data_IF_970068348004
#
_entry.id   IF_970068348004
#
_cell.length_a   1.000
_cell.length_b   1.000
_cell.length_c   1.000
_cell.angle_alpha   90.00
_cell.angle_beta   90.00
_cell.angle_gamma   90.00
#
_symmetry.space_group_name_H-M   'P 1'
#
loop_
_entity.id
_entity.type
_entity.pdbx_description
1 polymer ?
#
# COMPACT_ATOMS: atom_id res chain seq x y z
N UNK A 1 8.36 2.17 5.74
CA UNK A 1 10.14 2.33 4.91
C UNK A 1 10.31 0.73 4.18
N UNK A 2 9.63 -0.60 4.33
CA UNK A 2 9.32 -1.66 3.55
C UNK A 2 9.44 -1.43 2.27
N UNK A 3 8.58 -0.64 1.64
CA UNK A 3 8.11 -0.65 0.24
C UNK A 3 9.50 0.13 -0.49
N UNK A 4 10.83 0.59 -0.32
CA UNK A 4 11.61 1.25 -0.56
C UNK A 4 12.77 0.13 -0.54
N UNK A 5 13.11 -0.89 0.58
CA UNK A 5 13.90 -1.76 0.85
C UNK A 5 13.29 -3.17 -0.43
N UNK A 6 12.09 -3.37 -0.41
CA UNK A 6 11.88 -4.80 -1.45
C UNK A 6 11.63 -4.47 -3.03
N UNK A 7 11.42 -3.08 -3.52
CA UNK A 7 11.20 -2.31 -4.81
C UNK A 7 10.70 -3.02 -5.58
N UNK A 8 10.12 -2.56 -6.70
CA UNK A 8 9.16 -3.12 -7.33
C UNK A 8 8.98 -4.61 -7.73
N UNK A 9 8.00 -5.36 -7.58
CA UNK A 9 7.81 -6.98 -7.50
C UNK A 9 8.06 -6.88 -9.37
N UNK A 10 9.20 -7.78 -9.42
CA UNK A 10 9.16 -8.19 -10.80
C UNK A 10 9.48 -9.85 -11.55
N UNK A 11 7.90 -10.30 -11.42
CA UNK A 11 7.94 -11.87 -11.53
C UNK A 11 7.78 -11.89 -12.96
N UNK A 12 8.36 -13.53 -13.36
CA UNK A 12 8.17 -13.43 -14.73
C UNK A 12 6.75 -13.58 -15.49
N UNK A 13 6.28 -12.34 -15.94
CA UNK A 13 5.11 -12.46 -16.62
C UNK A 13 4.69 -13.26 -17.91
N UNK A 14 3.73 -13.71 -18.45
CA UNK A 14 3.45 -14.75 -19.60
C UNK A 14 3.11 -14.12 -20.25
N UNK A 15 3.27 -12.43 -20.72
CA UNK A 15 2.52 -11.59 -21.81
C UNK A 15 2.68 -12.47 -23.23
N UNK A 16 1.67 -12.20 -23.97
CA UNK A 16 1.65 -13.01 -25.32
C UNK A 16 0.80 -12.15 -26.45
N UNK A 17 2.04 -11.52 -27.53
CA UNK A 17 0.93 -10.53 -27.98
C UNK A 17 1.32 -11.20 -29.36
N UNK A 18 -0.03 -11.99 -30.19
CA UNK A 18 0.22 -12.22 -31.42
C UNK A 18 0.11 -10.87 -32.51
N UNK A 19 1.22 -10.82 -33.55
CA UNK A 19 1.10 -9.47 -34.35
C UNK A 19 1.52 -10.05 -35.69
N UNK A 20 0.77 -9.73 -36.77
CA UNK A 20 1.13 -9.86 -38.20
C UNK A 20 1.74 -8.87 -38.80
N UNK A 21 2.20 -8.89 -40.22
CA UNK A 21 3.32 -8.16 -40.65
C UNK A 21 3.66 -8.80 -41.93
N UNK A 22 3.09 -8.54 -43.02
CA UNK A 22 3.74 -8.70 -44.63
C UNK A 22 2.49 -10.49 -44.48
N UNK A 23 1.64 -10.86 -43.98
CA UNK A 23 1.24 -11.88 -44.26
C UNK A 23 1.87 -13.26 -42.96
N UNK A 24 2.98 -12.81 -42.53
CA UNK A 24 3.58 -13.59 -41.07
C UNK A 24 3.23 -13.57 -40.05
N UNK A 25 2.38 -14.50 -39.14
CA UNK A 25 2.34 -14.56 -37.83
C UNK A 25 3.39 -14.62 -36.90
N UNK A 26 3.88 -13.23 -36.29
CA UNK A 26 4.72 -13.25 -34.98
C UNK A 26 4.41 -13.41 -33.50
N UNK A 27 4.44 -14.10 -32.32
CA UNK A 27 4.22 -14.46 -31.07
C UNK A 27 5.55 -13.48 -30.51
N UNK A 28 4.64 -11.87 -30.01
CA UNK A 28 5.97 -11.05 -28.74
C UNK A 28 5.52 -11.62 -27.50
N UNK A 29 6.78 -12.07 -26.71
CA UNK A 29 6.45 -12.29 -25.67
C UNK A 29 7.01 -10.84 -24.32
N UNK A 30 6.81 -10.88 -22.98
CA UNK A 30 7.60 -10.43 -21.81
C UNK A 30 9.28 -11.19 -21.99
N UNK A 31 10.11 -10.11 -21.97
CA UNK A 31 11.21 -10.78 -21.54
C UNK A 31 11.68 -10.14 -20.63
N UNK A 32 12.38 -10.99 -19.44
CA UNK A 32 12.84 -10.24 -17.93
C UNK A 32 13.69 -9.50 -18.00
N UNK A 33 14.58 -9.11 -19.23
CA UNK A 33 15.68 -8.38 -19.57
C UNK A 33 14.76 -6.79 -19.58
N UNK A 34 13.57 -6.93 -19.50
CA UNK A 34 12.85 -5.14 -19.08
C UNK A 34 13.08 -4.69 -18.29
N UNK A 35 12.94 -5.75 -16.87
CA UNK A 35 13.31 -5.50 -15.67
C UNK A 35 14.62 -5.02 -15.14
N UNK A 36 15.76 -5.31 -15.78
CA UNK A 36 17.19 -4.89 -15.87
C UNK A 36 17.39 -3.67 -16.33
N UNK A 37 16.86 -3.51 -17.21
CA UNK A 37 16.87 -1.89 -18.39
C UNK A 37 16.15 -0.95 -17.62
N UNK A 38 15.10 -1.17 -16.80
CA UNK A 38 14.10 -0.23 -16.14
C UNK A 38 13.74 -0.44 -14.91
N UNK A 39 14.84 0.57 -14.11
CA UNK A 39 14.70 0.34 -12.54
C UNK A 39 12.46 0.74 -11.85
N UNK A 40 12.49 1.48 -12.63
CA UNK A 40 10.94 1.91 -12.11
C UNK A 40 9.73 0.84 -12.94
N UNK A 41 10.26 -0.14 -13.42
CA UNK A 41 9.38 -0.97 -14.22
C UNK A 41 8.51 -2.09 -13.12
N UNK A 42 7.30 -2.64 -13.16
CA UNK A 42 6.84 -3.68 -12.57
C UNK A 42 6.17 -4.38 -13.23
N UNK A 43 6.03 -5.44 -12.59
CA UNK A 43 5.10 -6.53 -12.86
C UNK A 43 3.84 -6.96 -12.14
N UNK A 44 2.70 -7.58 -12.55
CA UNK A 44 1.55 -7.55 -11.55
C UNK A 44 1.40 -9.10 -12.70
N UNK A 45 1.42 -10.22 -12.07
CA UNK A 45 1.24 -11.36 -12.42
C UNK A 45 -0.74 -11.72 -12.85
N UNK A 46 -1.09 -10.80 -11.29
CA UNK A 46 -2.76 -11.34 -11.91
C UNK A 46 -3.43 -10.18 -12.97
N UNK A 47 -2.77 -9.53 -13.13
CA UNK A 47 -3.52 -8.57 -14.60
C UNK A 47 -2.54 -8.24 -15.48
N UNK A 48 -1.52 -9.83 -15.23
CA UNK A 48 -0.42 -9.89 -16.68
C UNK A 48 -0.20 -8.57 -17.88
N UNK A 49 -0.27 -7.86 -16.69
CA UNK A 49 0.47 -6.63 -17.38
C UNK A 49 1.96 -5.68 -16.51
N UNK A 50 2.23 -4.71 -17.17
CA UNK A 50 3.27 -3.62 -16.72
C UNK A 50 3.16 -2.44 -16.30
N UNK A 51 3.63 -2.20 -14.91
CA UNK A 51 2.63 -0.47 -14.50
C UNK A 51 4.79 -0.06 -14.33
N UNK A 52 4.24 0.84 -14.25
CA UNK A 52 5.29 1.82 -13.24
C UNK A 52 5.31 2.02 -11.66
N UNK A 53 6.26 1.55 -11.20
CA UNK A 53 6.31 1.39 -9.31
C UNK A 53 6.00 2.96 -8.86
N UNK A 54 6.79 4.04 -9.19
CA UNK A 54 6.72 5.39 -8.86
C UNK A 54 4.76 5.63 -8.38
N UNK A 55 5.13 5.96 -10.25
CA UNK A 55 3.34 6.37 -11.05
C UNK A 55 2.47 5.43 -9.77
N UNK A 56 2.16 4.61 -9.92
CA UNK A 56 1.54 3.77 -9.01
C UNK A 56 1.27 3.77 -7.57
N UNK A 57 2.21 4.25 -6.74
CA UNK A 57 1.91 4.91 -5.55
C UNK A 57 2.11 6.62 -5.25
N UNK A 58 2.62 7.24 -6.09
CA UNK A 58 1.90 8.62 -5.99
C UNK A 58 1.30 9.36 -6.92
N UNK A 59 0.77 8.49 -7.76
CA UNK A 59 0.01 9.04 -8.85
C UNK A 59 -1.20 7.80 -8.89
N UNK A 60 -2.40 7.76 -7.58
CA UNK A 60 -3.21 6.53 -7.67
C UNK A 60 -4.37 6.83 -8.43
N UNK A 61 -5.27 6.35 -9.52
CA UNK A 61 -6.70 6.42 -9.79
C UNK A 61 -6.86 7.63 -9.03
N UNK A 62 -7.94 8.92 -9.42
CA UNK A 62 -8.40 9.58 -8.42
C UNK A 62 -8.56 11.00 -8.76
N UNK A 63 -7.10 11.26 -9.06
CA UNK A 63 -6.56 12.28 -9.40
C UNK A 63 -6.80 12.94 -10.96
N UNK A 64 -7.70 13.90 -11.34
CA UNK A 64 -8.13 14.18 -11.99
C UNK A 64 -6.98 14.56 -13.46
N UNK A 65 -5.59 14.07 -13.64
CA UNK A 65 -4.74 13.78 -14.45
C UNK A 65 -4.26 12.73 -14.77
N UNK A 66 -4.36 11.78 -14.73
CA UNK A 66 -3.88 10.77 -14.73
C UNK A 66 -4.46 9.07 -14.86
N UNK A 67 -5.52 8.87 -15.65
CA UNK A 67 -5.69 7.82 -16.69
C UNK A 67 -4.84 6.99 -17.64
N UNK A 68 -3.77 6.83 -16.80
CA UNK A 68 -2.46 6.32 -17.71
C UNK A 68 -2.19 4.96 -17.78
N UNK A 69 -1.96 4.13 -18.94
CA UNK A 69 -1.77 2.71 -18.75
C UNK A 69 -0.93 2.84 -17.79
N UNK A 70 0.21 2.97 -17.53
CA UNK A 70 1.49 2.72 -16.52
C UNK A 70 0.76 2.77 -15.37
N UNK A 71 -0.58 2.84 -14.99
CA UNK A 71 -1.19 3.27 -13.18
C UNK A 71 -2.13 2.29 -13.11
N UNK A 72 -3.24 2.48 -14.00
CA UNK A 72 -4.96 2.19 -14.32
C UNK A 72 -5.25 0.42 -14.60
N UNK A 73 -4.77 0.28 -16.53
CA UNK A 73 -4.80 -0.77 -16.88
C UNK A 73 -3.75 -1.36 -16.90
N UNK A 74 -2.02 -1.45 -16.81
CA UNK A 74 -1.17 -1.26 -17.52
C UNK A 74 -1.21 -1.78 -18.74
N UNK A 75 0.62 -2.13 -18.80
CA UNK A 75 1.03 -1.83 -20.16
C UNK A 75 1.28 -3.61 -20.81
N UNK A 76 0.26 -4.33 -21.64
CA UNK A 76 0.75 -5.24 -22.19
C UNK A 76 0.92 -5.17 -23.48
N UNK A 77 1.23 -3.88 -24.61
CA UNK A 77 2.22 -4.06 -25.87
C UNK A 77 3.37 -4.20 -25.80
N UNK A 78 4.08 -4.93 -26.50
CA UNK A 78 5.29 -5.67 -26.14
C UNK A 78 5.64 -5.34 -27.10
N UNK A 79 5.45 -4.57 -28.47
CA UNK A 79 5.93 -4.34 -30.10
C UNK A 79 6.44 -2.74 -29.52
N UNK A 80 5.45 -2.11 -28.80
CA UNK A 80 5.95 -0.78 -28.27
C UNK A 80 6.24 -0.62 -27.08
N UNK A 81 6.51 -1.20 -26.36
CA UNK A 81 7.30 -1.08 -24.77
C UNK A 81 8.23 -0.41 -25.09
N UNK A 82 9.40 -0.43 -26.03
CA UNK A 82 10.35 0.39 -25.69
C UNK A 82 10.21 2.17 -25.61
N UNK A 83 9.53 2.61 -27.25
CA UNK A 83 8.79 3.77 -27.23
C UNK A 83 7.87 4.06 -26.16
N UNK A 84 7.04 3.98 -25.61
CA UNK A 84 6.31 3.91 -24.53
C UNK A 84 6.65 4.21 -23.28
N UNK A 85 7.92 3.12 -22.92
CA UNK A 85 8.39 3.57 -21.81
C UNK A 85 9.48 4.61 -21.85
N UNK A 86 10.01 4.92 -23.12
CA UNK A 86 10.76 6.55 -23.30
C UNK A 86 9.99 7.40 -23.28
N UNK A 87 8.22 7.69 -24.05
CA UNK A 87 7.66 8.74 -23.39
C UNK A 87 7.23 8.70 -22.06
N UNK A 88 7.04 7.58 -21.09
CA UNK A 88 6.37 8.13 -19.91
C UNK A 88 7.48 8.43 -19.34
N UNK A 89 8.76 7.91 -19.35
CA UNK A 89 9.65 8.63 -18.45
C UNK A 89 9.97 10.37 -18.86
N UNK A 90 9.57 10.88 -20.13
CA UNK A 90 9.96 11.69 -19.64
C UNK A 90 8.64 12.51 -19.95
N UNK A 91 7.34 12.14 -19.47
CA UNK A 91 6.61 12.71 -18.67
C UNK A 91 6.57 13.73 -17.38
N UNK A 92 5.74 14.30 -17.29
CA UNK A 92 5.74 15.20 -15.68
C UNK A 92 5.37 14.79 -14.75
N UNK A 93 4.16 13.52 -14.70
CA UNK A 93 3.93 12.40 -14.10
C UNK A 93 5.10 11.28 -13.46
N UNK A 94 5.90 11.33 -14.27
CA UNK A 94 6.65 9.86 -13.87
C UNK A 94 7.70 10.63 -13.16
N UNK A 95 8.30 11.83 -13.87
CA UNK A 95 9.47 12.97 -13.04
C UNK A 95 8.89 13.29 -11.38
N UNK A 96 7.86 14.10 -11.14
CA UNK A 96 7.56 13.96 -10.22
C UNK A 96 7.02 12.65 -9.31
N UNK A 97 6.40 12.16 -9.70
CA UNK A 97 6.35 10.39 -9.07
C UNK A 97 7.89 9.93 -8.44
N UNK A 98 8.68 9.79 -9.49
CA UNK A 98 10.32 9.55 -9.10
C UNK A 98 10.93 10.53 -7.83
N UNK A 99 10.51 12.10 -7.95
CA UNK A 99 10.94 12.72 -6.83
C UNK A 99 10.25 12.20 -5.82
N UNK A 100 9.36 12.12 -5.40
CA UNK A 100 8.16 11.55 -4.44
C UNK A 100 8.45 10.53 -4.04
N UNK A 101 9.11 9.31 -4.89
CA UNK A 101 9.47 8.39 -4.61
C UNK A 101 10.76 8.37 -3.83
N UNK A 102 11.79 9.48 -4.40
CA UNK A 102 13.54 9.34 -3.98
C UNK A 102 13.06 9.76 -2.25
N UNK A 103 12.33 11.26 -2.09
CA UNK A 103 11.94 11.88 -0.92
C UNK A 103 11.26 10.75 0.16
N UNK A 104 10.50 9.88 -0.26
CA UNK A 104 9.79 8.74 0.43
C UNK A 104 10.55 8.42 1.72
N UNK A 105 9.60 8.70 2.81
CA UNK A 105 10.58 8.50 3.94
C UNK A 105 11.61 8.71 4.14
N UNK A 106 12.41 10.06 4.03
CA UNK A 106 13.52 10.28 4.87
C UNK A 106 12.53 11.94 4.82
N UNK A 107 13.14 12.32 6.13
CA UNK A 107 12.45 13.93 6.52
C UNK A 107 13.23 14.53 5.56
N UNK A 108 12.57 16.02 5.42
CA UNK A 108 13.04 16.83 4.60
C UNK A 108 13.87 17.17 5.33
N UNK A 109 15.16 17.79 5.19
CA UNK A 109 16.48 18.25 6.31
C UNK A 109 16.05 19.70 6.78
N UNK A 110 15.03 20.22 6.47
CA UNK A 110 14.08 21.62 6.76
C UNK A 110 13.46 21.37 8.19
N UNK A 111 12.90 20.09 8.03
CA UNK A 111 11.73 19.93 9.24
C UNK A 111 12.48 18.96 9.92
N UNK A 112 13.54 18.29 10.05
CA UNK A 112 14.57 17.46 10.94
C UNK A 112 15.34 18.70 11.66
N UNK A 113 15.28 19.73 11.35
CA UNK A 113 15.40 21.24 11.71
C UNK A 113 15.17 21.53 12.61
N UNK A 114 13.82 21.13 12.43
CA UNK A 114 12.38 21.92 13.48
C UNK A 114 12.47 21.00 14.66
N UNK A 115 12.65 21.27 16.24
CA UNK A 115 12.74 20.45 17.09
C UNK A 115 11.33 19.93 17.23
N UNK A 116 10.48 21.39 16.95
CA UNK A 116 9.09 20.89 17.39
C UNK A 116 8.40 20.17 16.56
N UNK A 117 8.55 20.03 14.97
CA UNK A 117 7.89 18.92 14.00
C UNK A 117 8.59 17.52 14.79
N UNK A 118 9.55 17.48 14.83
CA UNK A 118 10.22 15.99 15.42
C UNK A 118 9.40 15.73 16.89
N UNK A 119 9.25 16.71 17.54
CA UNK A 119 8.39 16.07 18.94
C UNK A 119 6.62 15.57 18.70
N UNK A 120 6.44 17.22 17.93
CA UNK A 120 4.73 16.30 17.48
C UNK A 120 4.91 14.95 16.11
N UNK A 121 5.94 14.77 15.34
CA UNK A 121 5.63 13.34 15.16
C UNK A 121 6.00 12.34 15.87
N UNK A 122 6.75 12.65 16.88
CA UNK A 122 7.40 11.26 17.82
C UNK A 122 5.82 11.25 18.79
N UNK A 123 5.64 12.21 19.20
CA UNK A 123 4.15 12.46 20.35
C UNK A 123 2.90 11.68 19.08
N UNK A 124 2.46 11.95 17.92
CA UNK A 124 1.77 11.48 17.07
C UNK A 124 1.84 10.14 16.80
N UNK A 125 3.34 9.27 16.52
CA UNK A 125 3.72 7.82 16.39
C UNK A 125 3.37 7.41 17.67
N UNK A 126 3.22 7.34 19.06
CA UNK A 126 3.70 6.80 20.44
C UNK A 126 1.83 6.91 20.50
N UNK A 127 1.09 8.05 20.20
CA UNK A 127 -0.17 7.89 20.03
C UNK A 127 -0.89 6.59 19.51
N UNK A 128 -0.71 7.08 18.25
CA UNK A 128 -1.06 5.55 17.31
C UNK A 128 -0.46 4.34 17.78
N UNK A 129 0.51 4.13 18.43
CA UNK A 129 0.95 2.94 18.86
C UNK A 129 0.18 2.80 19.63
N UNK A 130 -0.18 3.49 20.81
CA UNK A 130 -1.32 2.99 22.07
C UNK A 130 -2.38 3.20 21.21
N UNK A 131 -3.08 3.37 20.50
CA UNK A 131 -4.11 3.30 20.19
C UNK A 131 -4.50 2.02 19.07
N UNK A 132 -3.15 1.61 18.10
CA UNK A 132 -3.45 0.24 17.95
C UNK A 132 -3.16 -0.87 18.79
N UNK A 133 -2.58 -1.06 19.94
CA UNK A 133 -2.27 -1.65 21.29
C UNK A 133 -3.89 -1.38 21.62
N UNK A 134 -4.45 -0.51 22.17
CA UNK A 134 -5.86 -1.04 22.36
C UNK A 134 -6.66 -1.18 21.36
N UNK A 135 -7.33 -1.22 20.19
CA UNK A 135 -7.60 -1.20 18.98
C UNK A 135 -7.76 -2.66 19.44
N UNK A 136 -6.58 -3.65 19.23
CA UNK A 136 -6.27 -4.61 18.93
C UNK A 136 -6.86 -5.60 20.00
N UNK A 137 -6.73 -5.00 21.41
CA UNK A 137 -7.54 -6.08 22.75
C UNK A 137 -8.57 -5.56 22.42
N UNK A 138 -9.21 -4.66 22.16
CA UNK A 138 -10.71 -4.81 21.78
C UNK A 138 -11.29 -5.78 20.81
N UNK A 139 -10.54 -5.87 19.30
CA UNK A 139 -10.74 -7.07 18.60
C UNK A 139 -10.99 -8.45 19.01
N UNK A 140 -9.70 -8.93 19.99
CA UNK A 140 -9.27 -10.01 20.60
C UNK A 140 -10.68 -10.51 21.69
N UNK A 141 -10.90 -8.84 22.17
CA UNK A 141 -12.20 -9.70 23.16
C UNK A 141 -13.95 -9.93 22.30
N UNK A 142 -13.67 -9.05 21.20
CA UNK A 142 -14.98 -9.06 20.51
C UNK A 142 -14.73 -10.64 19.79
N UNK A 143 -13.33 -11.57 19.63
CA UNK A 143 -13.32 -12.43 18.94
C UNK A 143 -13.76 -13.59 19.83
N UNK A 144 -13.42 -12.95 21.28
CA UNK A 144 -13.17 -14.15 22.53
C UNK A 144 -14.95 -14.36 22.51
N UNK A 145 -15.77 -13.51 22.55
CA UNK A 145 -16.89 -13.26 22.72
C UNK A 145 -17.51 -13.95 21.63
N UNK A 146 -17.11 -13.81 20.09
CA UNK A 146 -17.76 -14.38 19.53
C UNK A 146 -17.55 -16.14 19.10
N UNK A 147 -16.62 -16.41 19.82
CA UNK A 147 -15.76 -18.11 19.99
C UNK A 147 -16.69 -18.64 21.14
N UNK A 148 -17.16 -17.59 22.03
CA UNK A 148 -18.19 -18.76 22.92
C UNK A 148 -19.68 -18.04 22.77
N UNK A 149 -19.88 -17.83 21.48
CA UNK A 149 -21.02 -17.19 21.46
C UNK A 149 -22.32 -16.08 22.70
N UNK A 150 -20.90 -15.11 23.15
CA UNK A 150 -21.20 -14.51 24.13
C UNK A 150 -22.00 -12.88 23.56
N UNK A 151 -23.24 -12.40 24.09
CA UNK A 151 -22.99 -11.35 23.86
C UNK A 151 -22.56 -10.11 24.11
N UNK A 152 -22.18 -9.44 23.17
CA UNK A 152 -21.29 -8.56 22.99
C UNK A 152 -22.06 -7.22 23.72
N UNK A 153 -23.29 -7.17 23.96
CA UNK A 153 -24.27 -5.82 24.52
C UNK A 153 -24.81 -6.59 26.15
N UNK A 154 -24.62 -6.18 27.32
CA UNK A 154 -25.45 -6.22 28.54
C UNK A 154 -27.29 -5.57 28.51
N UNK A 155 -27.48 -5.82 29.73
CA UNK A 155 -28.90 -5.28 30.03
C UNK A 155 -28.68 -3.90 30.38
N UNK A 156 -27.56 -3.44 31.48
CA UNK A 156 -27.38 -2.54 32.08
C UNK A 156 -25.55 -2.39 31.61
N UNK A 157 -25.14 -1.56 31.04
CA UNK A 157 -23.77 -1.00 30.89
C UNK A 157 -23.43 -0.01 31.88
N UNK A 158 -24.45 0.77 32.45
CA UNK A 158 -24.09 2.21 33.40
C UNK A 158 -22.97 1.58 34.28
N UNK A 159 -22.01 3.08 34.71
CA UNK A 159 -20.91 2.74 35.28
C UNK A 159 -20.74 1.97 36.59
N UNK A 160 -22.22 1.82 37.23
CA UNK A 160 -22.32 1.33 38.54
C UNK A 160 -23.16 0.05 38.73
N UNK A 161 -23.89 -0.57 37.75
CA UNK A 161 -23.98 -1.40 37.13
C UNK A 161 -23.49 -2.95 37.92
N UNK A 162 -24.01 -3.30 38.71
CA UNK A 162 -23.41 -4.88 39.60
C UNK A 162 -23.69 -5.64 38.38
N UNK A 163 -24.44 -5.99 37.02
CA UNK A 163 -24.68 -7.13 35.92
C UNK A 163 -24.38 -6.27 34.85
N UNK A 164 -23.10 -6.17 34.52
CA UNK A 164 -21.89 -5.08 33.87
C UNK A 164 -22.43 -6.51 32.81
N UNK A 165 -22.66 -5.74 31.22
CA UNK A 165 -22.63 -7.54 30.31
C UNK A 165 -21.17 -7.79 30.02
N UNK A 166 -21.10 -9.41 30.10
CA UNK A 166 -19.66 -9.85 29.77
C UNK A 166 -18.49 -9.37 29.19
N UNK A 167 -18.96 -8.65 27.62
CA UNK A 167 -17.85 -7.89 27.09
C UNK A 167 -17.45 -7.22 28.10
N UNK A 168 -18.40 -6.09 28.48
CA UNK A 168 -17.48 -4.80 29.42
C UNK A 168 -16.98 -5.44 30.51
N UNK A 169 -17.24 -6.76 31.11
CA UNK A 169 -15.85 -7.19 32.66
C UNK A 169 -15.02 -7.90 31.74
N UNK A 170 -15.48 -8.21 30.82
CA UNK A 170 -13.94 -8.51 29.36
C UNK A 170 -13.00 -7.81 29.26
N UNK A 171 -13.45 -6.37 28.97
CA UNK A 171 -12.76 -5.25 28.38
C UNK A 171 -12.18 -4.80 30.18
N UNK A 172 -13.33 -4.55 31.45
CA UNK A 172 -12.61 -4.37 32.40
C UNK A 172 -11.31 -5.12 32.68
N UNK A 173 -11.48 -6.37 33.07
CA UNK A 173 -10.28 -7.30 33.09
C UNK A 173 -9.24 -6.95 32.49
N UNK A 174 -9.17 -6.46 30.40
CA UNK A 174 -7.68 -6.46 29.89
C UNK A 174 -7.30 -4.96 30.26
N UNK A 175 -8.09 -4.60 30.77
CA UNK A 175 -7.63 -3.03 31.05
C UNK A 175 -7.04 -3.30 32.61
N UNK A 176 -7.50 -3.84 32.91
CA UNK A 176 -6.46 -4.44 34.48
C UNK A 176 -5.01 -4.73 33.61
N UNK A 177 -4.56 -5.23 33.35
CA UNK A 177 -3.68 -6.45 32.80
C UNK A 177 -2.92 -5.39 31.89
N UNK A 178 -3.41 -4.74 31.09
CA UNK A 178 -2.55 -3.74 30.25
C UNK A 178 -1.90 -2.63 31.30
N UNK A 179 -1.04 -2.75 31.88
CA UNK A 179 -0.81 -1.31 33.25
C UNK A 179 -0.61 -0.31 33.07
N UNK A 180 -1.36 0.49 32.88
CA UNK A 180 -0.95 2.26 33.19
C UNK A 180 0.44 2.16 33.97
#
# INVERSE_FOLDING_TARGET
MATKLLGPPRPNLSIKQAAVKGGKSYNRGFFRRWFDQTSWLLGCETAGSLFCFPCLLFNPVGTTAARCSWTTTGVTDMHHLAEKGKRHKASKIHMDSCLKFSTFGRVNIAEELDSSYRLAVRSHNEEVGRNQHLLNRIIDCVKFCGVFELALRGKDESKGSKNAGIFRGLLDLVASLDGV
#
